data_IF_294324054845
#
_entry.id   IF_294324054845
#
_cell.length_a   1.000
_cell.length_b   1.000
_cell.length_c   1.000
_cell.angle_alpha   90.00
_cell.angle_beta   90.00
_cell.angle_gamma   90.00
#
_symmetry.space_group_name_H-M   'P 1'
#
loop_
_entity.id
_entity.type
_entity.pdbx_description
1 polymer ?
#
# COMPACT_ATOMS: atom_id res chain seq x y z
N UNK A 1 -87.07 3.01 -5.91
CA UNK A 1 -87.49 3.64 -7.31
C UNK A 1 -86.72 4.06 -7.91
N UNK A 2 -85.04 3.21 -8.18
CA UNK A 2 -84.56 2.57 -9.19
C UNK A 2 -85.34 3.06 -10.60
N UNK A 3 -84.44 3.60 -11.06
CA UNK A 3 -83.97 3.24 -12.86
C UNK A 3 -82.59 4.30 -12.74
N UNK A 4 -81.52 3.18 -13.67
CA UNK A 4 -81.34 2.26 -13.89
C UNK A 4 -80.77 3.02 -15.40
N UNK A 5 -79.36 2.42 -16.18
CA UNK A 5 -79.07 2.15 -17.57
C UNK A 5 -78.83 3.37 -18.47
N UNK A 6 -77.89 3.83 -19.14
CA UNK A 6 -77.17 2.79 -20.63
C UNK A 6 -75.94 3.44 -21.15
N UNK A 7 -74.68 3.40 -21.25
CA UNK A 7 -73.83 1.85 -21.87
C UNK A 7 -74.50 2.03 -23.49
N UNK A 8 -73.72 2.31 -24.64
CA UNK A 8 -72.39 2.25 -24.82
C UNK A 8 -71.99 3.30 -25.89
N UNK A 9 -71.22 2.86 -27.31
CA UNK A 9 -69.76 3.35 -27.36
C UNK A 9 -69.66 3.91 -29.34
N UNK A 10 -68.24 4.61 -29.61
CA UNK A 10 -68.45 4.77 -30.84
C UNK A 10 -67.37 4.17 -31.12
N UNK A 11 -67.51 3.29 -32.39
CA UNK A 11 -66.41 2.42 -33.09
C UNK A 11 -65.48 2.79 -33.53
N UNK A 12 -64.10 2.35 -33.62
CA UNK A 12 -63.52 1.63 -35.21
C UNK A 12 -63.43 2.37 -36.01
N UNK A 13 -61.81 3.04 -37.04
CA UNK A 13 -61.73 2.68 -38.43
C UNK A 13 -60.15 2.45 -38.22
N UNK A 14 -59.98 0.83 -38.55
CA UNK A 14 -58.70 0.48 -39.06
C UNK A 14 -58.03 0.18 -40.37
N UNK A 15 -57.29 0.16 -40.55
CA UNK A 15 -56.27 0.06 -41.96
C UNK A 15 -55.25 1.27 -42.25
N UNK A 16 -54.47 0.84 -42.91
CA UNK A 16 -53.54 0.17 -43.83
C UNK A 16 -51.79 -0.10 -43.26
N UNK A 17 -51.33 -1.48 -42.83
CA UNK A 17 -49.64 -0.97 -43.34
C UNK A 17 -49.31 -1.52 -44.19
N UNK A 18 -47.77 -0.76 -44.78
CA UNK A 18 -47.35 -1.52 -45.69
C UNK A 18 -45.84 -0.51 -45.69
N UNK A 19 -44.79 -1.31 -45.04
CA UNK A 19 -43.79 -2.00 -45.59
C UNK A 19 -42.27 -1.40 -45.70
N UNK A 20 -41.29 -1.45 -44.87
CA UNK A 20 -40.13 -1.14 -45.37
C UNK A 20 -39.19 -0.84 -46.85
N UNK A 21 -38.39 -0.34 -46.59
CA UNK A 21 -37.01 -0.80 -47.03
C UNK A 21 -35.68 -1.10 -46.42
N UNK A 22 -35.18 -2.28 -46.89
CA UNK A 22 -33.97 -2.74 -46.02
C UNK A 22 -32.87 -1.78 -46.87
N UNK A 23 -31.46 -1.67 -46.01
CA UNK A 23 -30.28 -1.24 -46.60
C UNK A 23 -29.23 -1.98 -45.01
N UNK A 24 -29.12 -3.05 -46.23
CA UNK A 24 -28.26 -4.19 -45.68
C UNK A 24 -26.61 -3.45 -45.92
N UNK A 25 -25.52 -4.20 -44.71
CA UNK A 25 -23.95 -4.21 -44.80
C UNK A 25 -23.16 -2.76 -44.13
N UNK A 26 -23.00 -3.14 -43.01
CA UNK A 26 -21.48 -3.21 -42.38
C UNK A 26 -21.47 -4.45 -41.33
N UNK A 27 -21.27 -5.07 -41.37
CA UNK A 27 -20.01 -6.64 -40.59
C UNK A 27 -19.24 -6.33 -41.07
N UNK A 28 -18.20 -5.21 -40.11
CA UNK A 28 -16.73 -5.39 -40.49
C UNK A 28 -15.95 -5.38 -39.00
N UNK A 29 -15.51 -6.58 -38.83
CA UNK A 29 -14.12 -6.88 -37.42
C UNK A 29 -14.68 -6.86 -36.35
N UNK A 30 -14.89 -7.96 -36.10
CA UNK A 30 -14.35 -8.13 -34.10
C UNK A 30 -12.85 -8.61 -34.97
N UNK A 31 -11.99 -7.63 -34.86
CA UNK A 31 -10.72 -8.06 -35.03
C UNK A 31 -10.53 -8.62 -33.77
N UNK A 32 -10.01 -10.00 -33.38
CA UNK A 32 -9.32 -10.49 -32.44
C UNK A 32 -7.88 -10.12 -32.07
N UNK A 33 -7.90 -9.25 -30.82
CA UNK A 33 -6.05 -9.10 -31.00
C UNK A 33 -5.44 -10.49 -30.96
N UNK A 34 -4.64 -10.15 -31.71
CA UNK A 34 -3.19 -11.37 -31.88
C UNK A 34 -2.62 -11.19 -30.17
N UNK A 35 -2.20 -12.35 -29.61
CA UNK A 35 -1.85 -12.67 -28.35
C UNK A 35 -0.27 -11.76 -28.77
N UNK A 36 -0.32 -10.82 -27.93
CA UNK A 36 1.16 -9.93 -27.67
C UNK A 36 0.92 -8.70 -26.73
N UNK A 37 1.41 -8.87 -25.37
CA UNK A 37 1.53 -7.78 -24.51
C UNK A 37 0.04 -7.19 -23.83
N UNK A 38 -0.11 -8.07 -23.24
CA UNK A 38 -1.26 -7.87 -21.44
C UNK A 38 -0.74 -6.68 -20.84
N UNK A 39 -0.51 -5.24 -20.86
CA UNK A 39 -0.18 -4.45 -19.63
C UNK A 39 -1.40 -4.76 -18.69
N UNK A 40 -1.17 -5.58 -17.83
CA UNK A 40 -2.12 -5.09 -16.90
C UNK A 40 -2.38 -3.75 -15.72
N UNK A 41 -3.62 -3.31 -16.05
CA UNK A 41 -3.86 -2.04 -15.42
C UNK A 41 -4.02 -2.62 -14.15
N UNK A 42 -2.95 -2.21 -13.09
CA UNK A 42 -3.05 -2.20 -11.89
C UNK A 42 -3.71 -0.90 -11.11
N UNK A 43 -4.98 -1.01 -10.92
CA UNK A 43 -5.77 -0.30 -10.62
C UNK A 43 -6.67 -0.76 -9.13
N UNK A 44 -6.89 -2.40 -9.42
CA UNK A 44 -7.24 -3.29 -8.48
C UNK A 44 -6.27 -3.61 -6.85
N UNK A 45 -4.90 -3.08 -7.15
CA UNK A 45 -3.97 -3.71 -5.57
C UNK A 45 -4.56 -3.34 -4.25
N UNK A 46 -5.25 -1.83 -4.28
CA UNK A 46 -5.43 -1.10 -2.95
C UNK A 46 -6.37 -1.87 -1.77
N UNK A 47 -7.21 -1.94 -2.77
CA UNK A 47 -8.66 -3.04 -1.57
C UNK A 47 -8.67 -4.12 -1.83
N UNK A 48 -7.52 -5.21 -2.11
CA UNK A 48 -7.48 -6.20 -2.34
C UNK A 48 -6.12 -6.37 -0.85
N UNK A 49 -5.90 -5.95 -0.79
CA UNK A 49 -4.13 -5.72 0.34
C UNK A 49 -5.01 -5.46 1.71
N UNK A 50 -5.96 -4.79 1.74
CA UNK A 50 -6.83 -4.55 3.30
C UNK A 50 -7.67 -5.83 3.55
N UNK A 51 -8.45 -6.83 2.40
CA UNK A 51 -8.92 -7.69 2.63
C UNK A 51 -7.71 -8.67 3.29
N UNK A 52 -7.08 -9.12 2.06
CA UNK A 52 -6.12 -10.19 2.19
C UNK A 52 -5.46 -10.06 4.30
N UNK A 53 -5.22 -8.71 4.10
CA UNK A 53 -4.37 -8.61 5.36
C UNK A 53 -5.63 -8.85 6.44
N UNK A 54 -6.72 -8.50 6.52
CA UNK A 54 -7.65 -8.35 8.01
C UNK A 54 -7.93 -9.66 8.39
N UNK A 55 -7.75 -10.54 6.67
CA UNK A 55 -8.30 -11.91 6.99
C UNK A 55 -7.24 -12.43 7.80
N UNK A 56 -5.36 -12.75 7.40
CA UNK A 56 -4.49 -13.44 7.71
C UNK A 56 -4.55 -12.44 9.14
N UNK A 57 -4.85 -11.44 9.77
CA UNK A 57 -4.55 -11.04 10.78
C UNK A 57 -5.55 -10.58 11.53
N UNK A 58 -6.99 -11.58 12.00
CA UNK A 58 -8.08 -11.36 12.43
C UNK A 58 -8.34 -10.54 13.74
N UNK A 59 -7.31 -10.26 14.29
CA UNK A 59 -7.40 -9.42 15.80
C UNK A 59 -6.83 -8.03 15.35
N UNK A 60 -6.31 -7.68 14.48
CA UNK A 60 -5.90 -6.23 13.69
C UNK A 60 -7.04 -5.60 13.05
N UNK A 61 -7.57 -4.74 13.67
CA UNK A 61 -8.82 -4.08 13.92
C UNK A 61 -9.13 -2.93 13.83
N UNK A 62 -9.70 -1.60 13.41
CA UNK A 62 -10.05 -0.43 13.81
C UNK A 62 -10.15 -0.24 14.73
N UNK A 63 -9.28 0.37 16.15
CA UNK A 63 -9.21 0.87 17.34
C UNK A 63 -9.79 2.65 17.64
N UNK A 64 -10.21 2.97 18.59
CA UNK A 64 -11.02 4.17 18.70
C UNK A 64 -9.93 5.46 18.86
N UNK A 65 -10.09 6.30 18.04
CA UNK A 65 -9.18 6.86 17.22
C UNK A 65 -9.77 8.40 17.70
N UNK A 66 -8.95 9.67 18.30
CA UNK A 66 -9.39 11.22 18.15
C UNK A 66 -9.23 11.51 16.67
N UNK A 67 -10.20 12.27 16.13
CA UNK A 67 -10.23 13.29 15.41
C UNK A 67 -9.39 14.96 15.60
N UNK A 68 -8.61 15.02 14.35
CA UNK A 68 -7.51 15.97 14.31
C UNK A 68 -6.24 15.78 14.39
N UNK A 69 -5.59 14.62 14.59
CA UNK A 69 -4.62 14.18 14.78
C UNK A 69 -3.92 14.04 13.05
N UNK A 70 -2.94 13.96 13.20
CA UNK A 70 -2.10 13.30 11.85
C UNK A 70 -2.29 12.15 11.12
N UNK A 71 -2.70 10.63 11.82
CA UNK A 71 -3.30 9.34 11.41
C UNK A 71 -4.98 9.73 11.43
N UNK A 72 -5.61 10.88 12.13
CA UNK A 72 -6.94 10.54 12.14
C UNK A 72 -7.48 12.30 11.90
N UNK A 73 -7.30 12.81 10.52
CA UNK A 73 -7.92 13.94 10.36
C UNK A 73 -9.12 14.10 10.20
N UNK A 74 -9.35 15.99 10.60
CA UNK A 74 -10.88 16.11 10.33
C UNK A 74 -11.11 16.00 9.03
N UNK A 75 -12.64 15.62 8.82
CA UNK A 75 -13.15 15.60 7.27
C UNK A 75 -14.22 16.56 7.14
N UNK A 76 -14.81 16.81 5.96
CA UNK A 76 -15.77 17.43 6.26
C UNK A 76 -17.55 17.02 6.92
N UNK A 77 -17.56 15.81 6.76
CA UNK A 77 -18.70 15.06 7.73
C UNK A 77 -18.14 14.92 8.96
N UNK A 78 -16.85 14.59 9.29
CA UNK A 78 -16.49 14.10 10.79
C UNK A 78 -15.52 15.20 11.09
N UNK A 79 -16.01 16.23 11.49
CA UNK A 79 -14.91 17.60 12.53
C UNK A 79 -14.63 17.17 13.36
N UNK A 80 -13.22 17.86 13.66
CA UNK A 80 -12.55 17.87 15.50
C UNK A 80 -13.45 18.72 15.93
N UNK A 81 -13.46 18.61 17.35
CA UNK A 81 -12.97 17.50 18.14
C UNK A 81 -14.04 16.54 17.84
N UNK A 82 -13.53 15.18 18.52
CA UNK A 82 -14.16 13.88 18.56
C UNK A 82 -13.22 12.49 18.43
N UNK A 83 -13.73 11.53 18.57
CA UNK A 83 -13.62 10.03 18.03
C UNK A 83 -14.24 9.47 17.24
N UNK A 84 -13.63 8.35 16.65
CA UNK A 84 -14.14 8.08 15.52
C UNK A 84 -13.81 5.97 16.18
N UNK A 85 -14.28 5.24 15.54
CA UNK A 85 -14.02 3.75 15.46
C UNK A 85 -14.79 3.17 14.82
N UNK A 86 -14.74 1.79 14.25
CA UNK A 86 -15.34 0.82 13.58
C UNK A 86 -16.34 0.96 13.28
N UNK A 87 -17.46 1.20 14.49
CA UNK A 87 -19.22 1.73 14.63
C UNK A 87 -19.32 3.31 14.38
N UNK A 88 -18.79 4.08 13.72
CA UNK A 88 -19.20 5.31 13.14
C UNK A 88 -19.02 5.26 11.96
N UNK A 89 -20.23 6.19 11.97
CA UNK A 89 -21.09 5.97 10.34
C UNK A 89 -20.24 6.89 9.26
N UNK A 90 -20.32 6.31 7.94
CA UNK A 90 -19.22 6.61 6.93
C UNK A 90 -20.08 7.49 5.76
N UNK A 91 -20.37 9.02 6.21
CA UNK A 91 -21.20 9.76 5.18
C UNK A 91 -20.33 10.28 3.98
N UNK A 92 -20.64 10.33 3.51
CA UNK A 92 -22.37 10.22 2.90
C UNK A 92 -22.74 8.52 2.15
N UNK A 93 -21.99 7.80 2.70
CA UNK A 93 -22.34 6.28 2.58
C UNK A 93 -23.38 5.81 3.46
N UNK A 94 -24.76 5.80 3.01
CA UNK A 94 -26.12 5.27 3.24
C UNK A 94 -26.15 3.86 2.66
N UNK A 95 -26.35 3.08 3.99
CA UNK A 95 -26.90 1.68 4.05
C UNK A 95 -28.20 1.71 4.31
N UNK A 96 -29.39 2.82 4.47
CA UNK A 96 -30.87 2.52 4.78
C UNK A 96 -31.19 3.76 4.57
N UNK A 97 -32.21 4.41 4.54
CA UNK A 97 -33.25 5.66 4.72
C UNK A 97 -32.48 6.26 5.87
N UNK A 98 -32.07 5.71 6.87
CA UNK A 98 -31.82 6.13 8.31
C UNK A 98 -30.48 5.91 9.01
N UNK A 99 -29.73 4.88 8.13
CA UNK A 99 -28.34 4.41 8.54
C UNK A 99 -27.31 4.55 7.64
N UNK A 100 -25.95 5.05 7.83
CA UNK A 100 -24.70 5.16 7.05
C UNK A 100 -24.41 3.70 7.29
N UNK A 101 -23.43 3.46 6.32
CA UNK A 101 -22.38 2.52 6.52
C UNK A 101 -21.36 2.43 7.20
N UNK A 102 -20.96 1.22 8.26
CA UNK A 102 -20.08 1.32 9.33
C UNK A 102 -18.94 0.62 8.41
N UNK A 103 -17.51 0.79 9.27
CA UNK A 103 -16.65 0.16 8.93
C UNK A 103 -16.87 -1.53 9.01
N UNK A 104 -17.47 -1.90 10.45
CA UNK A 104 -17.78 -3.16 10.61
C UNK A 104 -19.05 -3.79 9.96
N UNK A 105 -20.11 -2.63 9.65
CA UNK A 105 -21.20 -3.06 8.52
C UNK A 105 -20.15 -3.41 6.86
N UNK A 106 -18.92 -3.15 5.92
CA UNK A 106 -17.97 -3.02 5.37
C UNK A 106 -16.64 -3.97 5.26
N UNK A 107 -16.70 -4.47 6.86
CA UNK A 107 -15.74 -5.67 6.61
C UNK A 107 -15.30 -6.94 5.70
N UNK A 108 -16.53 -7.16 5.08
CA UNK A 108 -16.37 -8.30 4.13
C UNK A 108 -17.20 -7.68 3.07
N UNK A 109 -16.45 -7.90 1.50
CA UNK A 109 -16.72 -7.41 0.17
C UNK A 109 -17.85 -7.98 -0.04
N UNK A 110 -18.64 -9.22 0.47
CA UNK A 110 -19.71 -9.70 -0.49
C UNK A 110 -21.04 -9.11 -0.10
N UNK A 111 -20.94 -8.13 1.03
CA UNK A 111 -21.80 -7.29 1.58
C UNK A 111 -22.38 -6.20 0.19
N UNK A 112 -21.73 -6.40 -0.74
CA UNK A 112 -21.69 -5.36 -1.77
C UNK A 112 -21.81 -6.05 -3.11
N UNK A 113 -21.90 -7.53 -2.87
CA UNK A 113 -21.49 -8.15 -4.29
C UNK A 113 -20.78 -8.81 -4.92
N UNK A 114 -19.93 -8.59 -4.16
CA UNK A 114 -18.59 -8.96 -4.84
C UNK A 114 -17.16 -10.09 -3.61
N UNK A 115 -16.80 -10.50 -4.39
CA UNK A 115 -15.67 -10.47 -3.57
C UNK A 115 -14.34 -11.09 -4.33
N UNK A 116 -13.09 -10.85 -3.63
CA UNK A 116 -11.84 -11.32 -4.41
C UNK A 116 -11.45 -13.31 -4.49
N UNK A 117 -11.29 -13.94 -5.40
CA UNK A 117 -10.85 -15.30 -5.58
C UNK A 117 -10.78 -15.66 -4.05
N UNK A 118 -9.67 -15.04 -3.85
CA UNK A 118 -8.42 -15.29 -2.89
C UNK A 118 -9.21 -15.18 -1.50
N UNK A 119 -10.39 -14.11 -1.15
CA UNK A 119 -11.07 -14.26 0.02
C UNK A 119 -12.78 -14.49 -0.05
N UNK A 120 -12.97 -15.79 -1.05
CA UNK A 120 -14.29 -16.17 -0.53
C UNK A 120 -14.75 -17.42 0.44
N UNK A 121 -14.32 -17.18 1.64
CA UNK A 121 -14.50 -17.93 2.99
C UNK A 121 -15.63 -18.56 2.72
N UNK A 122 -16.75 -18.63 2.22
CA UNK A 122 -17.47 -19.86 2.31
C UNK A 122 -17.36 -21.08 1.05
N UNK A 123 -16.20 -21.00 0.86
CA UNK A 123 -15.12 -21.78 0.17
C UNK A 123 -14.82 -23.20 0.85
N UNK A 124 -14.77 -22.83 2.46
CA UNK A 124 -13.98 -23.66 2.70
C UNK A 124 -15.11 -23.94 4.15
N UNK A 125 -14.27 -25.01 5.20
CA UNK A 125 -15.45 -25.36 6.32
C UNK A 125 -15.01 -25.23 7.59
N UNK A 126 -14.17 -24.00 7.90
CA UNK A 126 -13.84 -23.29 8.72
C UNK A 126 -12.94 -21.89 8.45
N UNK A 127 -12.80 -21.16 9.26
CA UNK A 127 -12.51 -19.29 9.28
C UNK A 127 -10.80 -19.92 9.03
N UNK A 128 -9.89 -21.20 10.37
CA UNK A 128 -8.74 -21.57 10.06
C UNK A 128 -8.07 -22.11 8.60
N UNK A 129 -9.10 -22.58 8.14
CA UNK A 129 -8.70 -23.22 6.68
C UNK A 129 -8.72 -22.09 5.91
N UNK A 130 -9.83 -21.52 5.89
CA UNK A 130 -9.87 -20.55 5.14
C UNK A 130 -8.59 -19.02 5.02
N UNK A 131 -8.38 -18.81 6.25
CA UNK A 131 -7.01 -18.12 6.85
C UNK A 131 -5.63 -18.48 6.39
N UNK A 132 -5.45 -20.14 6.89
CA UNK A 132 -4.71 -20.39 6.43
C UNK A 132 -4.00 -20.70 4.94
N UNK A 133 -5.24 -21.13 4.38
CA UNK A 133 -5.50 -20.74 2.40
C UNK A 133 -4.66 -19.33 2.48
N UNK A 134 -5.31 -18.68 2.55
CA UNK A 134 -5.16 -17.26 2.25
C UNK A 134 -3.48 -16.80 3.17
N UNK A 135 -2.57 -16.89 3.82
CA UNK A 135 -1.87 -16.72 4.36
C UNK A 135 -0.60 -18.06 3.30
N UNK A 136 -1.11 -18.77 3.05
CA UNK A 136 -0.49 -19.79 1.83
C UNK A 136 -0.30 -18.45 0.43
N UNK A 137 -1.85 -18.05 0.27
CA UNK A 137 -1.69 -17.45 -1.26
C UNK A 137 -0.98 -16.09 -1.08
N UNK A 138 -0.92 -15.44 0.17
CA UNK A 138 -0.15 -14.37 0.18
C UNK A 138 1.61 -14.53 -0.06
N UNK A 139 2.06 -15.22 0.46
CA UNK A 139 3.40 -15.90 0.35
C UNK A 139 3.29 -16.38 -1.32
N UNK A 140 2.92 -16.50 -2.12
CA UNK A 140 2.67 -17.27 -3.82
C UNK A 140 2.49 -16.26 -4.57
N UNK A 141 1.71 -15.30 -4.12
CA UNK A 141 1.14 -14.01 -5.00
C UNK A 141 2.61 -12.90 -4.87
N UNK A 142 2.78 -12.96 -3.40
CA UNK A 142 3.56 -11.72 -2.66
C UNK A 142 4.90 -12.20 -2.40
N UNK A 143 5.60 -13.47 -3.23
CA UNK A 143 7.00 -13.98 -2.52
C UNK A 143 7.79 -12.93 -1.87
N UNK A 144 8.52 -12.87 -0.96
CA UNK A 144 9.53 -11.79 -0.38
C UNK A 144 10.90 -12.31 -1.55
N UNK A 145 10.82 -11.00 -2.51
CA UNK A 145 12.20 -11.31 -3.10
C UNK A 145 13.86 -12.11 -2.67
N UNK A 146 13.96 -11.53 -1.00
CA UNK A 146 14.97 -12.47 -0.64
C UNK A 146 14.86 -13.63 -0.62
N UNK A 147 13.88 -13.93 0.23
CA UNK A 147 13.66 -15.53 0.08
C UNK A 147 14.18 -15.99 -0.85
N UNK A 148 13.15 -15.68 -2.49
CA UNK A 148 12.94 -16.40 -3.89
C UNK A 148 14.65 -16.19 -3.80
N UNK A 149 15.52 -15.42 -4.01
CA UNK A 149 16.74 -15.44 -4.49
C UNK A 149 17.60 -15.93 -3.89
N UNK A 150 17.61 -16.17 -2.46
CA UNK A 150 18.30 -17.36 -1.81
C UNK A 150 17.67 -18.83 -1.66
N UNK A 151 16.57 -19.11 -1.98
CA UNK A 151 16.19 -20.29 -2.03
C UNK A 151 16.98 -21.02 -3.74
N UNK A 152 16.54 -19.99 -4.83
CA UNK A 152 17.18 -20.26 -5.61
C UNK A 152 18.82 -20.50 -5.74
N UNK A 153 18.92 -19.55 -5.12
CA UNK A 153 21.05 -19.43 -4.94
C UNK A 153 21.20 -21.15 -4.18
N UNK A 154 20.56 -21.45 -3.16
CA UNK A 154 20.76 -22.50 -2.96
C UNK A 154 20.33 -24.12 -3.67
N UNK A 155 19.15 -23.74 -3.99
CA UNK A 155 18.88 -24.67 -5.27
C UNK A 155 19.82 -25.14 -6.51
N UNK A 156 20.53 -23.90 -6.75
CA UNK A 156 21.59 -24.09 -8.16
C UNK A 156 22.50 -24.05 -7.85
N UNK A 157 23.51 -23.98 -6.37
CA UNK A 157 24.71 -24.19 -5.82
C UNK A 157 25.36 -22.40 -6.25
N UNK A 158 24.53 -21.34 -6.16
CA UNK A 158 24.87 -20.13 -6.52
C UNK A 158 26.48 -19.47 -5.53
N UNK A 159 26.87 -18.66 -5.97
CA UNK A 159 27.91 -17.42 -5.14
C UNK A 159 26.68 -17.03 -4.05
N UNK A 160 25.53 -16.71 -3.67
CA UNK A 160 24.98 -16.45 -2.79
C UNK A 160 25.12 -17.30 -1.95
N UNK A 161 25.05 -19.15 -2.23
CA UNK A 161 25.09 -20.32 -1.21
C UNK A 161 25.46 -19.52 0.17
N UNK A 162 26.90 -19.25 0.17
CA UNK A 162 27.14 -18.90 1.55
C UNK A 162 26.27 -17.49 2.76
N UNK A 163 25.45 -17.34 2.61
CA UNK A 163 24.87 -16.06 2.89
C UNK A 163 23.23 -17.08 3.96
N UNK A 164 22.85 -17.85 3.64
CA UNK A 164 22.11 -18.92 4.16
C UNK A 164 22.97 -19.67 4.97
N UNK A 165 22.84 -19.44 6.23
CA UNK A 165 23.42 -20.13 7.33
C UNK A 165 22.37 -21.84 7.45
N UNK A 166 23.17 -22.97 7.45
CA UNK A 166 22.72 -24.12 7.70
C UNK A 166 21.56 -24.64 8.40
N UNK A 167 21.13 -23.74 9.21
CA UNK A 167 19.50 -23.51 9.76
C UNK A 167 18.71 -22.82 9.23
N UNK A 168 18.87 -22.31 7.65
CA UNK A 168 18.11 -21.61 6.89
C UNK A 168 18.00 -20.39 7.29
N UNK A 169 18.70 -19.66 7.67
CA UNK A 169 18.60 -18.36 7.78
C UNK A 169 19.63 -17.47 7.32
N UNK A 170 19.25 -16.20 7.58
CA UNK A 170 19.71 -15.09 6.60
C UNK A 170 19.54 -13.68 7.59
N UNK A 171 20.30 -12.89 7.22
CA UNK A 171 20.17 -11.16 8.03
C UNK A 171 19.27 -10.59 7.00
N UNK A 172 18.24 -10.12 7.57
CA UNK A 172 17.04 -8.71 6.72
C UNK A 172 17.79 -7.60 6.82
N UNK A 173 17.81 -7.12 6.38
CA UNK A 173 18.46 -5.54 6.48
C UNK A 173 17.03 -4.21 5.99
N UNK A 174 16.84 -3.27 6.75
CA UNK A 174 15.54 -2.52 6.54
C UNK A 174 15.70 -0.79 6.55
N UNK A 175 15.56 -0.03 5.96
CA UNK A 175 15.40 1.24 6.30
C UNK A 175 14.57 1.89 6.66
N UNK A 176 14.75 1.74 7.86
CA UNK A 176 13.44 3.14 8.65
C UNK A 176 13.56 4.54 8.44
N UNK A 177 12.82 4.72 8.00
CA UNK A 177 12.77 6.64 7.66
C UNK A 177 11.57 7.02 8.40
N UNK A 178 12.00 7.73 9.29
CA UNK A 178 11.05 8.31 10.37
C UNK A 178 11.19 10.37 10.02
N UNK A 179 10.19 10.88 9.86
CA UNK A 179 9.83 12.09 9.17
C UNK A 179 8.52 12.80 10.38
N UNK A 180 8.71 14.22 10.46
CA UNK A 180 8.16 14.95 11.09
C UNK A 180 6.94 14.99 10.33
N UNK A 181 5.40 15.09 10.27
CA UNK A 181 4.18 15.06 9.94
C UNK A 181 3.85 16.67 9.40
N UNK A 182 4.71 17.22 10.52
CA UNK A 182 4.32 18.92 10.62
C UNK A 182 5.19 19.90 10.04
N UNK A 183 6.40 19.46 10.40
CA UNK A 183 7.69 19.74 9.56
C UNK A 183 8.06 19.76 8.19
N UNK A 184 7.67 18.46 7.78
CA UNK A 184 7.60 18.12 6.44
C UNK A 184 6.62 18.77 5.41
N UNK A 185 7.27 18.85 4.22
CA UNK A 185 6.65 19.28 3.01
C UNK A 185 5.60 18.89 3.13
N UNK A 186 4.14 19.31 2.71
CA UNK A 186 2.53 17.67 2.44
C UNK A 186 3.20 17.04 1.22
N UNK A 187 3.66 17.68 0.17
CA UNK A 187 4.28 16.72 -0.74
C UNK A 187 5.90 16.34 -0.62
N UNK A 188 6.35 15.29 -0.98
CA UNK A 188 7.86 15.02 -0.83
C UNK A 188 8.28 13.65 -1.19
N UNK A 189 9.50 13.83 -1.73
CA UNK A 189 9.59 12.55 -2.09
C UNK A 189 11.28 11.98 -1.77
N UNK A 190 11.29 11.35 -1.03
CA UNK A 190 12.51 10.99 -0.95
C UNK A 190 13.44 9.25 -1.33
N UNK A 191 14.74 9.36 -2.39
CA UNK A 191 15.01 8.84 -2.79
C UNK A 191 16.26 7.94 -1.80
N UNK A 192 16.29 6.78 -2.15
CA UNK A 192 17.45 5.91 -1.41
C UNK A 192 18.47 5.24 -2.36
N UNK A 193 19.70 5.49 -2.45
CA UNK A 193 20.48 4.25 -3.87
C UNK A 193 21.94 4.59 -2.97
N UNK A 194 22.32 3.36 -3.67
CA UNK A 194 23.96 2.94 -3.41
C UNK A 194 24.67 3.87 -4.45
N UNK A 195 25.35 5.07 -4.10
CA UNK A 195 26.27 5.76 -5.10
C UNK A 195 27.51 4.60 -5.29
N UNK A 196 28.10 4.63 -6.46
CA UNK A 196 29.00 4.33 -6.95
C UNK A 196 30.49 4.75 -6.70
N UNK A 197 31.10 4.15 -7.20
CA UNK A 197 32.83 4.06 -6.31
C UNK A 197 33.45 5.63 -6.76
N UNK A 198 33.12 6.12 -7.94
CA UNK A 198 33.49 7.36 -8.58
C UNK A 198 32.43 8.57 -8.93
N UNK A 199 32.41 10.00 -8.95
CA UNK A 199 31.43 10.70 -8.93
C UNK A 199 30.89 10.39 -10.62
N UNK A 200 31.49 9.96 -11.46
CA UNK A 200 30.75 9.43 -12.70
C UNK A 200 30.06 8.39 -12.85
N UNK A 201 30.01 7.43 -11.66
CA UNK A 201 29.62 6.07 -11.46
C UNK A 201 27.58 5.91 -11.43
N UNK A 202 26.96 5.31 -12.37
CA UNK A 202 26.15 5.17 -11.91
C UNK A 202 24.77 4.90 -10.82
N UNK A 203 23.98 5.80 -9.43
CA UNK A 203 24.04 4.86 -8.26
C UNK A 203 22.73 4.25 -8.84
N UNK A 204 22.80 3.01 -8.37
CA UNK A 204 22.05 1.99 -8.54
C UNK A 204 20.66 2.59 -7.06
N UNK A 205 19.68 2.30 -7.42
CA UNK A 205 17.84 2.80 -6.72
C UNK A 205 17.91 1.72 -5.67
N UNK A 206 17.76 1.49 -4.54
CA UNK A 206 17.32 1.07 -3.54
C UNK A 206 15.74 0.72 -3.38
N UNK A 207 15.50 2.40 -3.32
CA UNK A 207 13.63 2.44 -3.01
C UNK A 207 13.63 4.15 -3.02
N UNK A 208 12.27 4.25 -2.86
CA UNK A 208 11.71 5.80 -2.57
C UNK A 208 10.89 5.48 -1.79
N UNK A 209 10.46 6.79 -0.86
CA UNK A 209 9.05 6.92 -0.26
C UNK A 209 8.76 8.41 -0.94
N UNK A 210 7.71 8.28 -1.31
CA UNK A 210 6.79 9.19 -2.06
C UNK A 210 5.88 9.59 -1.06
N UNK A 211 5.27 10.98 -0.34
CA UNK A 211 4.02 11.42 0.54
C UNK A 211 3.40 12.72 -0.57
N UNK A 212 2.30 12.05 -0.74
CA UNK A 212 1.24 13.03 -1.24
C UNK A 212 0.24 13.64 -0.70
N UNK A 213 0.27 14.50 -0.07
CA UNK A 213 -1.46 14.92 0.35
C UNK A 213 -1.79 15.70 -0.67
N UNK A 214 -2.67 15.56 -1.34
CA UNK A 214 -3.56 16.76 -1.95
C UNK A 214 -3.61 17.52 -0.95
N UNK A 215 -3.43 19.01 -1.88
CA UNK A 215 -4.13 20.34 -0.55
C UNK A 215 -5.51 20.76 -0.68
N UNK A 216 -6.00 20.28 0.97
CA UNK A 216 -7.39 21.06 0.83
C UNK A 216 -7.36 22.63 1.17
N UNK A 217 -8.04 23.51 0.99
CA UNK A 217 -7.34 24.81 0.93
C UNK A 217 -7.08 25.39 1.92
N UNK A 218 -5.95 25.27 2.79
CA UNK A 218 -5.57 24.95 3.78
C UNK A 218 -3.92 25.25 3.96
N UNK A 219 -3.69 25.54 2.50
CA UNK A 219 -2.16 26.08 2.36
C UNK A 219 -2.01 27.40 3.29
N UNK A 220 -2.54 28.36 3.25
CA UNK A 220 -3.12 29.00 4.15
C UNK A 220 -3.20 29.16 5.82
N UNK A 221 -3.92 27.66 6.05
CA UNK A 221 -3.67 27.26 7.65
C UNK A 221 -2.04 26.63 7.69
N UNK A 222 -1.24 25.99 6.80
CA UNK A 222 0.00 25.96 6.74
C UNK A 222 1.09 27.23 7.50
N UNK A 223 0.62 28.34 6.82
CA UNK A 223 1.21 29.33 6.71
C UNK A 223 1.02 29.88 8.79
N UNK A 224 -0.62 29.85 8.88
CA UNK A 224 -1.00 30.16 10.23
C UNK A 224 -0.66 29.20 11.19
N UNK A 225 -0.36 28.02 10.94
CA UNK A 225 0.28 26.59 11.79
C UNK A 225 1.69 27.38 11.82
N UNK A 226 2.25 27.51 11.39
CA UNK A 226 3.43 28.17 11.21
C UNK A 226 3.83 29.57 12.00
N UNK A 227 3.10 30.32 12.02
CA UNK A 227 2.35 31.56 13.06
C UNK A 227 1.93 31.53 13.97
N UNK A 228 1.19 29.91 14.73
CA UNK A 228 0.65 29.62 15.97
C UNK A 228 1.93 28.72 16.69
N UNK A 229 2.95 28.24 15.55
CA UNK A 229 4.10 27.41 16.42
C UNK A 229 5.01 27.95 16.91
N UNK A 230 5.30 29.57 16.36
CA UNK A 230 5.84 30.23 17.37
C UNK A 230 5.76 30.91 18.70
N UNK A 231 4.01 30.54 18.66
CA UNK A 231 3.76 31.10 20.24
C UNK A 231 3.29 29.76 21.26
N UNK A 232 3.17 28.35 20.57
CA UNK A 232 3.28 27.06 21.59
C UNK A 232 4.64 26.23 21.20
N UNK A 233 5.66 26.39 21.46
CA UNK A 233 6.52 25.20 22.56
C UNK A 233 6.28 24.77 23.79
N UNK A 234 5.21 23.97 23.32
CA UNK A 234 4.81 22.68 24.41
C UNK A 234 3.82 21.83 24.40
N UNK A 235 4.49 20.44 23.91
CA UNK A 235 3.31 19.30 24.20
C UNK A 235 2.42 18.84 23.19
N UNK A 236 3.15 18.58 21.86
CA UNK A 236 2.05 17.75 21.15
C UNK A 236 3.22 16.67 20.54
N UNK A 237 3.23 15.38 21.33
CA UNK A 237 3.75 14.28 20.83
C UNK A 237 3.88 14.27 18.78
N UNK A 238 4.95 14.96 18.02
CA UNK A 238 5.06 15.25 16.71
C UNK A 238 5.20 13.33 16.62
N UNK A 239 3.93 13.05 16.45
CA UNK A 239 3.62 11.43 15.86
C UNK A 239 4.26 11.90 14.31
N UNK A 240 5.48 11.53 14.21
CA UNK A 240 6.40 11.17 12.76
C UNK A 240 5.64 10.30 12.12
N UNK A 241 5.55 10.67 10.80
CA UNK A 241 5.86 9.55 9.41
C UNK A 241 6.80 8.50 9.68
N UNK A 242 5.99 7.52 9.48
CA UNK A 242 7.13 6.31 9.18
C UNK A 242 7.08 5.67 7.92
N UNK A 243 8.35 5.17 7.28
CA UNK A 243 8.36 4.54 6.44
C UNK A 243 9.41 3.04 6.73
N UNK A 244 9.30 2.10 6.23
CA UNK A 244 10.04 0.65 5.60
C UNK A 244 11.03 0.44 4.58
N UNK A 245 12.01 0.71 3.92
CA UNK A 245 12.41 0.14 2.74
C UNK A 245 13.19 -0.91 2.54
N UNK A 246 12.87 -2.06 2.27
CA UNK A 246 13.69 -3.76 2.03
C UNK A 246 14.91 -3.05 1.39
N UNK A 247 16.11 -3.66 1.92
CA UNK A 247 17.83 -3.54 1.63
C UNK A 247 18.07 -4.84 1.34
N UNK A 248 17.74 -5.71 1.81
CA UNK A 248 18.22 -7.25 1.82
C UNK A 248 18.39 -7.43 0.32
N UNK A 249 17.44 -7.13 -1.11
CA UNK A 249 17.51 -7.77 -2.06
C UNK A 249 19.04 -6.67 -2.85
N UNK A 250 18.98 -5.73 -2.89
CA UNK A 250 19.58 -4.64 -3.10
C UNK A 250 21.06 -5.12 -3.24
N UNK A 251 21.42 -5.55 -1.25
CA UNK A 251 22.78 -6.19 -0.98
C UNK A 251 23.42 -7.31 -1.69
N UNK A 252 22.21 -8.05 -1.85
CA UNK A 252 22.33 -9.26 -2.65
C UNK A 252 22.90 -9.07 -3.97
N UNK A 253 22.40 -8.27 -4.52
CA UNK A 253 22.79 -7.54 -6.11
C UNK A 253 24.10 -6.62 -6.11
N UNK A 254 24.31 -6.62 -4.45
CA UNK A 254 26.24 -6.10 -4.63
C UNK A 254 27.15 -7.43 -3.85
N UNK A 255 26.51 -8.23 -3.42
CA UNK A 255 27.47 -9.53 -3.45
C UNK A 255 27.41 -10.29 -4.16
N UNK A 256 26.39 -10.38 -5.51
CA UNK A 256 26.88 -10.71 -6.74
C UNK A 256 27.19 -10.45 -7.79
N UNK A 257 27.34 -8.55 -7.37
CA UNK A 257 28.13 -7.69 -8.01
C UNK A 257 30.28 -8.24 -7.83
N UNK A 258 30.47 -8.57 -6.30
CA UNK A 258 31.39 -8.62 -5.53
C UNK A 258 32.04 -7.55 -4.80
N UNK A 259 31.16 -6.52 -4.66
CA UNK A 259 30.95 -5.78 -4.22
C UNK A 259 30.72 -5.53 -2.58
N UNK A 260 30.61 -6.55 -2.12
CA UNK A 260 30.00 -6.61 -0.67
C UNK A 260 30.40 -8.53 -0.62
N UNK A 261 30.70 -8.70 0.50
CA UNK A 261 31.40 -9.95 0.91
C UNK A 261 29.95 -10.76 1.06
N UNK A 262 29.31 -10.58 2.44
CA UNK A 262 28.20 -11.19 3.48
C UNK A 262 27.37 -10.24 3.70
N UNK A 263 26.23 -10.63 4.44
CA UNK A 263 24.80 -9.31 4.74
C UNK A 263 25.48 -9.61 6.48
N UNK A 264 26.46 -10.07 7.10
CA UNK A 264 26.87 -9.32 8.49
C UNK A 264 27.23 -8.10 8.93
N UNK A 265 26.91 -7.93 9.69
CA UNK A 265 27.38 -6.35 10.00
C UNK A 265 28.70 -6.19 9.78
N UNK A 266 29.42 -6.39 10.05
CA UNK A 266 31.05 -6.56 9.72
C UNK A 266 31.32 -5.76 8.08
N UNK A 267 29.95 -6.81 7.63
CA UNK A 267 30.23 -6.27 6.20
C UNK A 267 29.21 -5.12 5.37
N UNK A 268 28.46 -5.47 6.10
CA UNK A 268 27.02 -4.54 5.66
C UNK A 268 27.48 -2.70 6.11
N UNK A 269 27.77 -3.05 7.32
CA UNK A 269 27.58 -1.38 7.84
C UNK A 269 28.65 -0.30 7.39
N UNK A 270 30.02 -0.53 6.93
CA UNK A 270 30.91 0.20 6.70
C UNK A 270 30.18 0.14 5.26
N UNK A 271 29.80 -1.03 4.25
CA UNK A 271 29.29 -0.66 3.04
C UNK A 271 28.26 0.39 2.79
N UNK A 272 26.86 0.25 4.06
CA UNK A 272 26.37 1.57 3.56
C UNK A 272 26.56 2.55 3.91
N UNK A 273 27.27 2.92 5.12
CA UNK A 273 28.07 4.44 5.48
C UNK A 273 28.74 4.97 4.17
N UNK A 274 29.51 4.26 3.22
CA UNK A 274 30.18 4.56 2.13
C UNK A 274 28.99 4.74 1.14
N UNK A 275 27.83 3.98 0.68
CA UNK A 275 27.51 3.85 -0.31
C UNK A 275 26.06 4.32 -0.50
N UNK A 276 25.62 3.93 0.77
CA UNK A 276 24.04 4.76 0.82
C UNK A 276 23.97 6.06 0.61
N UNK A 277 22.67 7.06 -0.11
CA UNK A 277 22.56 8.03 -0.48
C UNK A 277 21.29 8.19 -0.33
N UNK A 278 20.81 9.27 0.36
CA UNK A 278 19.38 9.50 0.06
C UNK A 278 19.44 11.46 -0.39
N UNK A 279 18.28 11.45 -1.50
CA UNK A 279 17.90 12.70 -1.59
C UNK A 279 16.50 12.74 -1.63
N UNK A 280 16.29 14.04 -0.76
CA UNK A 280 14.54 14.79 -0.55
C UNK A 280 14.33 15.45 -1.47
N UNK A 281 13.10 15.31 -2.27
CA UNK A 281 12.40 16.32 -3.16
C UNK A 281 11.44 16.62 -2.68
N UNK A 282 11.08 18.48 -2.29
CA UNK A 282 9.64 19.05 -1.91
C UNK A 282 8.56 19.03 -3.23
N UNK A 283 7.58 19.49 -3.32
CA UNK A 283 6.70 20.22 -3.89
C UNK A 283 6.33 19.69 -5.29
N UNK A 284 5.38 20.34 -6.20
CA UNK A 284 5.24 19.63 -7.56
C UNK A 284 6.03 19.83 -8.36
N UNK A 285 7.35 21.09 -8.33
CA UNK A 285 7.91 21.28 -8.59
C UNK A 285 9.44 20.52 -8.37
N UNK A 286 9.41 19.35 -7.44
CA UNK A 286 10.27 18.64 -7.19
C UNK A 286 11.49 19.08 -6.87
N UNK A 287 11.73 20.45 -6.02
CA UNK A 287 12.75 20.84 -5.86
C UNK A 287 13.78 19.89 -4.73
N UNK A 288 14.97 20.16 -4.33
CA UNK A 288 15.62 19.12 -3.90
C UNK A 288 15.53 19.87 -2.31
N UNK A 289 15.73 19.46 -1.78
CA UNK A 289 15.87 20.04 -0.06
C UNK A 289 17.44 19.92 0.13
N UNK A 290 17.63 21.13 0.93
CA UNK A 290 19.04 21.25 1.94
C UNK A 290 18.94 20.72 2.94
N UNK A 291 20.09 20.49 3.48
CA UNK A 291 20.63 19.40 5.13
C UNK A 291 19.53 20.15 6.14
N UNK A 292 19.26 21.27 6.09
CA UNK A 292 19.00 22.06 6.98
C UNK A 292 17.29 21.83 7.18
N UNK A 293 17.07 21.96 5.97
CA UNK A 293 15.52 21.16 5.60
C UNK A 293 15.03 20.19 6.15
N UNK A 294 16.10 19.07 6.15
CA UNK A 294 15.95 17.85 6.72
C UNK A 294 16.34 17.24 8.30
N UNK A 295 16.35 18.49 9.00
CA UNK A 295 16.53 18.68 10.66
C UNK A 295 15.92 17.57 11.15
N UNK A 296 14.47 17.29 10.72
CA UNK A 296 13.08 16.27 11.29
C UNK A 296 12.88 14.91 10.41
N UNK A 297 14.00 14.69 9.43
CA UNK A 297 13.91 13.68 8.41
C UNK A 297 15.14 12.85 9.32
N UNK A 298 14.94 11.38 9.28
CA UNK A 298 15.88 10.43 10.14
C UNK A 298 15.91 9.39 9.76
N UNK A 299 17.08 8.49 9.20
CA UNK A 299 17.56 7.32 8.81
C UNK A 299 18.02 6.35 9.94
N UNK A 300 17.06 4.98 10.16
CA UNK A 300 17.74 3.84 10.46
C UNK A 300 17.97 2.87 9.89
N UNK A 301 18.86 2.48 9.94
CA UNK A 301 19.30 0.97 9.38
C UNK A 301 19.04 -0.13 10.47
N UNK A 302 18.17 -1.05 10.45
CA UNK A 302 17.55 -2.52 11.16
C UNK A 302 18.49 -3.42 10.21
N UNK A 303 18.44 -4.18 11.05
CA UNK A 303 18.93 -5.58 10.73
C UNK A 303 18.12 -6.78 11.88
N UNK A 304 17.16 -7.89 11.16
CA UNK A 304 17.07 -9.21 11.70
C UNK A 304 17.68 -10.27 11.31
N UNK A 305 17.69 -11.43 12.44
CA UNK A 305 18.02 -12.68 11.57
C UNK A 305 16.17 -13.33 11.25
N UNK A 306 16.44 -13.96 10.12
CA UNK A 306 15.11 -14.49 9.68
C UNK A 306 15.59 -15.91 9.05
N UNK A 307 14.72 -16.56 9.45
CA UNK A 307 14.45 -17.83 9.30
C UNK A 307 13.88 -18.05 8.08
N UNK A 308 13.86 -19.31 6.97
CA UNK A 308 13.15 -19.63 5.88
C UNK A 308 12.37 -21.00 6.51
N UNK A 309 10.98 -20.84 6.72
CA UNK A 309 10.42 -22.19 7.06
C UNK A 309 10.53 -22.73 5.69
N UNK A 310 10.03 -24.41 5.94
CA UNK A 310 10.31 -25.42 5.02
C UNK A 310 9.11 -25.24 4.21
N UNK A 311 8.21 -24.81 4.61
CA UNK A 311 6.86 -25.02 3.72
C UNK A 311 6.70 -23.40 3.23
N UNK A 312 6.47 -23.29 2.08
CA UNK A 312 6.53 -21.93 1.06
C UNK A 312 5.37 -21.74 1.73
N UNK A 313 4.12 -21.85 1.94
CA UNK A 313 3.39 -21.15 2.42
C UNK A 313 3.52 -20.48 3.67
N UNK A 314 3.91 -20.68 4.71
CA UNK A 314 4.49 -19.89 5.86
C UNK A 314 5.16 -18.86 5.76
N UNK A 315 4.89 -17.62 6.51
CA UNK A 315 5.76 -16.29 6.77
C UNK A 315 7.07 -16.30 6.83
N UNK A 316 7.75 -15.70 6.81
CA UNK A 316 9.27 -15.80 7.43
C UNK A 316 9.16 -15.53 8.70
N UNK A 317 9.75 -16.17 9.22
CA UNK A 317 10.13 -16.06 10.97
C UNK A 317 11.10 -15.08 11.11
N UNK A 318 10.78 -14.05 12.08
CA UNK A 318 11.39 -12.69 12.53
C UNK A 318 11.67 -13.17 13.67
N UNK A 319 13.49 -13.09 13.84
CA UNK A 319 14.05 -12.84 15.03
C UNK A 319 14.21 -11.18 15.71
N UNK A 320 14.42 -11.29 17.37
CA UNK A 320 14.62 -9.77 18.08
C UNK A 320 15.65 -8.96 16.69
N UNK A 321 15.23 -7.04 16.32
CA UNK A 321 15.52 -6.89 15.58
C UNK A 321 17.03 -5.99 16.18
N UNK A 322 18.08 -5.26 15.64
CA UNK A 322 18.96 -4.68 16.09
C UNK A 322 18.97 -3.41 15.35
N UNK A 323 18.89 -2.39 15.54
CA UNK A 323 18.92 -0.91 15.36
C UNK A 323 20.74 -0.27 15.00
N UNK A 324 20.90 0.32 14.02
CA UNK A 324 21.71 1.38 13.74
C UNK A 324 21.46 2.61 12.77
N UNK A 325 21.61 3.46 13.94
CA UNK A 325 21.53 5.13 13.57
C UNK A 325 22.46 5.30 12.50
N UNK A 326 22.19 5.96 11.12
CA UNK A 326 23.07 6.47 10.47
C UNK A 326 23.18 8.02 10.41
N UNK A 327 22.12 8.67 11.17
CA UNK A 327 22.09 9.95 11.42
C UNK A 327 21.16 10.94 10.16
N UNK A 328 20.86 12.58 10.63
CA UNK A 328 20.42 13.04 9.80
C UNK A 328 20.78 13.53 8.31
#
# INVERSE_FOLDING_TARGET
MTVSSRFTPLSSQMTRFRAFPKLSKMRTAISTPSPGVMGKIRTGASYMGISLYTTANPTAWLEPAAVGSDRNRATFWVPSPGTTDANTGLPPFWKNENEFWTSNDAHHTDVFGYAYPETQYWEFASDEEWRSNVRGMIQSLYPNSARSTLANAVATGSTLTHVVDEDKTFTDWVIHVTASATEMPPIFRAMFSFAGDFSSDASTEVGMWTRMIVDSPEASAWKAREAERDKKRFSTIDQGLTNTIGLTSSLLDQITAGKLESLDSEAVLPYLKAHLTWLVYAGVDGKRMTPAQLDSFSVEITSTKVHIPNDPAQPLDYSNTTSYPMGS
#
